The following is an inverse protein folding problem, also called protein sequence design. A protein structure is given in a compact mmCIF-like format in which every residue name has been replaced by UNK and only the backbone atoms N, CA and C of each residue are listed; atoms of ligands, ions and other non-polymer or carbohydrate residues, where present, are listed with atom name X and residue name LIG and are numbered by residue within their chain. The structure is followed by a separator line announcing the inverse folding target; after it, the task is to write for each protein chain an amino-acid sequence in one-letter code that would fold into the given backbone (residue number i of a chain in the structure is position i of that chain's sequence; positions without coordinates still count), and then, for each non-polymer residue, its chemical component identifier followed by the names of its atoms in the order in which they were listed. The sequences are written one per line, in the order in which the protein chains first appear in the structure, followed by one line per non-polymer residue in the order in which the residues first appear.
data_IF_787360347008
#
_entry.id   IF_787360347008
#
_cell.length_a   1.000
_cell.length_b   1.000
_cell.length_c   1.000
_cell.angle_alpha   90.00
_cell.angle_beta   90.00
_cell.angle_gamma   90.00
#
_symmetry.space_group_name_H-M   'P 1'
#
loop_
_entity.id
_entity.type
_entity.pdbx_description
1 polymer ?
#
# COMPACT_ATOMS: atom_id res chain seq x y z
N UNK A 1 -46.70 -7.55 31.47
CA UNK A 1 -45.61 -8.22 31.69
C UNK A 1 -45.12 -8.74 30.48
N UNK A 2 -45.47 -8.85 29.29
CA UNK A 2 -44.98 -9.35 28.27
C UNK A 2 -43.42 -8.71 27.67
N UNK A 3 -43.53 -7.28 27.65
CA UNK A 3 -42.59 -6.31 27.38
C UNK A 3 -41.09 -6.82 27.60
N UNK A 4 -40.97 -6.83 28.99
CA UNK A 4 -39.74 -7.07 29.24
C UNK A 4 -38.79 -8.47 28.86
N UNK A 5 -39.22 -9.59 28.65
CA UNK A 5 -38.84 -10.44 27.68
C UNK A 5 -37.84 -10.74 26.90
N UNK A 6 -38.77 -9.93 25.60
CA UNK A 6 -38.40 -10.00 24.43
C UNK A 6 -36.88 -8.90 24.26
N UNK A 7 -36.63 -7.86 24.84
CA UNK A 7 -36.10 -6.60 25.28
C UNK A 7 -34.88 -7.89 26.06
N UNK A 8 -35.04 -8.58 26.91
CA UNK A 8 -34.07 -9.47 27.42
C UNK A 8 -33.32 -10.61 26.38
N UNK A 9 -33.97 -11.01 25.52
CA UNK A 9 -33.44 -12.00 24.56
C UNK A 9 -32.73 -11.33 23.11
N UNK A 10 -33.54 -10.05 23.03
CA UNK A 10 -33.32 -9.23 22.08
C UNK A 10 -31.85 -8.46 21.95
N UNK A 11 -31.37 -7.83 23.28
CA UNK A 11 -30.33 -7.31 23.75
C UNK A 11 -28.77 -8.47 23.23
N UNK A 12 -28.89 -9.89 23.44
CA UNK A 12 -27.57 -10.63 23.38
C UNK A 12 -27.99 -10.78 22.03
N UNK A 13 -28.82 -10.69 21.24
CA UNK A 13 -29.30 -10.84 19.51
C UNK A 13 -28.65 -9.73 19.41
N UNK A 14 -28.91 -8.49 18.92
CA UNK A 14 -27.71 -7.20 18.62
C UNK A 14 -26.39 -7.04 19.31
N UNK A 15 -25.99 -7.36 20.43
CA UNK A 15 -24.34 -7.62 20.69
C UNK A 15 -23.59 -8.67 19.81
N UNK A 16 -24.37 -9.65 19.55
CA UNK A 16 -23.86 -10.61 18.92
C UNK A 16 -23.57 -10.10 16.99
N UNK A 17 -24.98 -9.70 17.16
CA UNK A 17 -24.71 -9.01 15.79
C UNK A 17 -23.69 -7.94 15.23
N UNK A 18 -23.83 -6.95 16.57
CA UNK A 18 -23.03 -5.53 16.49
C UNK A 18 -21.31 -6.18 16.78
N UNK A 19 -21.25 -7.54 17.55
CA UNK A 19 -19.91 -8.13 17.61
C UNK A 19 -19.37 -8.73 16.19
N UNK A 20 -20.05 -9.63 15.77
CA UNK A 20 -19.86 -10.07 14.31
C UNK A 20 -19.52 -8.90 13.00
N UNK A 21 -20.71 -8.00 13.00
CA UNK A 21 -20.01 -6.56 11.82
C UNK A 21 -19.34 -6.23 12.62
N UNK A 22 -18.48 -5.91 13.80
CA UNK A 22 -17.37 -5.35 14.29
C UNK A 22 -16.12 -6.03 13.74
N UNK A 23 -16.18 -7.26 13.90
CA UNK A 23 -15.11 -8.48 13.40
C UNK A 23 -14.78 -8.07 11.75
N UNK A 24 -16.19 -8.57 10.89
CA UNK A 24 -15.87 -8.18 9.91
C UNK A 24 -15.16 -6.58 9.27
N UNK A 25 -15.49 -5.71 9.74
CA UNK A 25 -15.35 -4.14 9.68
C UNK A 25 -13.49 -4.35 9.97
N UNK A 26 -13.04 -5.07 10.65
CA UNK A 26 -11.51 -4.84 11.34
C UNK A 26 -11.01 -5.78 10.43
N UNK A 27 -11.94 -6.90 9.76
CA UNK A 27 -10.94 -7.71 8.43
C UNK A 27 -10.55 -6.84 7.25
N UNK A 28 -11.78 -6.22 7.26
CA UNK A 28 -12.07 -5.41 5.97
C UNK A 28 -10.53 -4.53 5.51
N UNK A 29 -10.63 -3.57 7.07
CA UNK A 29 -9.79 -2.69 7.00
C UNK A 29 -8.51 -2.96 6.98
N UNK A 30 -8.46 -4.54 7.50
CA UNK A 30 -6.76 -5.35 8.04
C UNK A 30 -6.41 -5.39 6.17
N UNK A 31 -7.21 -6.10 5.16
CA UNK A 31 -7.02 -6.47 3.91
C UNK A 31 -6.74 -4.72 3.21
N UNK A 32 -7.57 -3.86 3.63
CA UNK A 32 -7.60 -3.04 2.73
C UNK A 32 -6.03 -2.16 2.99
N UNK A 33 -5.68 -2.23 4.30
CA UNK A 33 -4.60 -1.33 4.28
C UNK A 33 -3.26 -2.80 3.75
N UNK A 34 -3.43 -3.53 3.74
CA UNK A 34 -2.52 -4.64 3.15
C UNK A 34 -2.75 -4.74 1.56
N UNK A 35 -3.76 -4.02 0.88
CA UNK A 35 -3.81 -4.44 -0.20
C UNK A 35 -3.94 -2.33 -0.91
N UNK A 36 -3.63 -1.46 0.24
CA UNK A 36 -3.19 0.25 -0.16
C UNK A 36 -1.83 -0.13 -0.15
N UNK A 37 -1.12 -0.54 1.00
CA UNK A 37 0.29 -0.07 1.08
C UNK A 37 0.79 -1.60 1.32
N UNK A 38 1.11 -1.86 0.26
CA UNK A 38 1.79 -3.14 -0.14
C UNK A 38 3.46 -2.85 0.70
N UNK A 39 3.65 -3.80 1.34
CA UNK A 39 5.39 -4.23 1.99
C UNK A 39 5.95 -4.12 0.91
N UNK A 40 7.45 -3.00 1.42
CA UNK A 40 8.32 -2.76 1.00
C UNK A 40 9.19 -4.35 0.33
N UNK A 41 9.49 -4.86 -0.88
CA UNK A 41 10.34 -5.74 -1.58
C UNK A 41 11.72 -5.14 -1.96
N UNK A 42 12.45 -5.74 -1.31
CA UNK A 42 13.64 -5.68 -1.98
C UNK A 42 13.77 -6.53 -3.03
N UNK A 43 14.68 -6.12 -4.24
CA UNK A 43 14.75 -6.37 -5.45
C UNK A 43 16.17 -7.40 -5.46
N UNK A 44 16.05 -8.56 -6.22
CA UNK A 44 17.60 -9.64 -5.86
C UNK A 44 18.46 -8.71 -6.57
N UNK A 45 18.11 -7.81 -7.91
CA UNK A 45 19.30 -7.25 -8.11
C UNK A 45 19.69 -5.83 -8.15
N UNK A 46 20.55 -5.87 -8.45
CA UNK A 46 20.82 -4.08 -7.90
C UNK A 46 21.78 -3.49 -9.73
N UNK A 47 20.91 -2.24 -10.19
CA UNK A 47 21.82 -1.70 -11.64
C UNK A 47 23.29 -1.77 -11.90
N UNK A 48 24.41 -2.46 -10.45
CA UNK A 48 25.52 -2.58 -11.13
C UNK A 48 25.41 -4.25 -11.46
N UNK A 49 24.49 -4.85 -11.54
CA UNK A 49 24.83 -5.87 -12.08
C UNK A 49 24.17 -6.00 -13.80
N UNK A 50 24.33 -4.86 -14.40
CA UNK A 50 23.62 -4.34 -15.69
C UNK A 50 24.46 -3.03 -16.82
N UNK A 51 25.67 -3.27 -15.60
CA UNK A 51 27.07 -2.75 -16.35
C UNK A 51 26.10 -1.04 -17.01
N UNK A 52 25.33 -0.56 -16.38
CA UNK A 52 24.43 0.70 -16.34
C UNK A 52 25.09 1.44 -15.46
N UNK A 53 25.44 2.98 -16.13
CA UNK A 53 26.14 4.28 -15.35
C UNK A 53 24.58 4.57 -14.26
N UNK A 54 24.48 3.82 -13.34
CA UNK A 54 23.44 4.69 -12.64
C UNK A 54 23.71 5.23 -11.63
N UNK A 55 22.85 6.53 -11.04
CA UNK A 55 23.28 7.12 -10.17
C UNK A 55 22.13 7.05 -9.22
N UNK A 56 22.24 6.88 -8.00
CA UNK A 56 21.41 6.80 -6.85
C UNK A 56 20.70 8.51 -6.46
N UNK A 57 19.11 8.83 -6.41
CA UNK A 57 18.78 10.10 -6.93
C UNK A 57 17.28 9.83 -5.60
N UNK A 58 17.13 11.23 -5.16
CA UNK A 58 16.18 11.05 -4.10
C UNK A 58 15.34 12.67 -5.08
N UNK A 59 13.67 12.02 -5.61
CA UNK A 59 13.37 13.05 -6.40
C UNK A 59 12.21 13.62 -5.10
N UNK A 60 11.76 14.63 -4.86
CA UNK A 60 10.92 15.41 -3.76
C UNK A 60 9.20 15.84 -4.89
N UNK A 61 8.40 14.85 -4.06
CA UNK A 61 6.98 14.48 -5.10
C UNK A 61 6.26 16.10 -4.10
N UNK A 62 5.47 16.86 -4.91
CA UNK A 62 4.99 17.63 -4.66
C UNK A 62 4.22 17.78 -3.02
N UNK A 63 3.55 16.77 -2.73
CA UNK A 63 3.07 16.23 -1.49
C UNK A 63 3.96 16.28 -0.10
N UNK A 64 5.19 16.32 -0.43
CA UNK A 64 6.84 15.91 0.33
C UNK A 64 7.29 14.92 0.45
N UNK A 65 6.20 13.53 -0.42
CA UNK A 65 7.20 11.93 -0.35
C UNK A 65 8.39 12.81 -1.21
N UNK A 66 9.41 11.53 -0.23
CA UNK A 66 10.91 11.32 -0.78
C UNK A 66 10.58 10.12 -1.65
N UNK A 67 10.81 10.32 -2.78
CA UNK A 67 11.51 8.64 -3.88
C UNK A 67 12.16 9.01 -4.22
N UNK A 68 12.70 7.61 -3.60
CA UNK A 68 13.91 6.63 -4.31
C UNK A 68 14.11 6.44 -5.73
N UNK A 69 15.14 6.64 -6.53
CA UNK A 69 15.27 5.96 -8.27
C UNK A 69 16.39 6.02 -8.78
N UNK A 70 16.96 5.70 -9.58
CA UNK A 70 18.01 5.63 -10.29
C UNK A 70 17.55 6.68 -11.90
N UNK A 71 18.66 7.72 -11.83
CA UNK A 71 19.02 8.59 -12.73
C UNK A 71 20.51 7.58 -14.29
N UNK A 72 19.89 7.26 -15.52
CA UNK A 72 21.29 6.45 -15.99
C UNK A 72 21.27 7.60 -17.72
N UNK A 73 22.02 8.24 -17.44
CA UNK A 73 22.83 9.06 -18.28
C UNK A 73 22.97 8.65 -19.51
N UNK A 74 22.71 9.15 -20.60
CA UNK A 74 22.72 9.03 -22.20
C UNK A 74 23.94 9.03 -22.28
N UNK A 75 24.81 8.43 -23.15
CA UNK A 75 26.18 8.82 -23.57
C UNK A 75 26.51 9.00 -24.69
N UNK A 76 26.51 10.59 -25.02
CA UNK A 76 26.43 11.14 -26.63
C UNK A 76 25.73 12.33 -26.41
N UNK A 77 25.35 13.20 -27.78
CA UNK A 77 24.20 14.08 -27.69
C UNK A 77 22.98 13.95 -26.70
N UNK A 78 22.32 15.09 -26.51
CA UNK A 78 20.98 15.00 -25.67
C UNK A 78 20.13 14.49 -26.14
N UNK A 79 19.51 13.59 -25.62
CA UNK A 79 17.99 13.01 -26.22
C UNK A 79 17.33 12.81 -25.10
N UNK A 80 15.74 12.30 -25.24
CA UNK A 80 14.51 12.25 -25.24
C UNK A 80 14.65 11.55 -23.79
N UNK A 81 14.82 12.17 -22.94
CA UNK A 81 13.83 11.04 -21.52
C UNK A 81 13.56 10.37 -21.03
N UNK A 82 13.37 8.98 -20.95
CA UNK A 82 12.12 8.00 -20.44
C UNK A 82 12.09 7.75 -19.28
N UNK A 83 10.79 7.86 -18.24
CA UNK A 83 10.45 7.89 -17.02
C UNK A 83 10.03 6.23 -16.87
N UNK A 84 10.57 5.41 -16.69
CA UNK A 84 9.98 4.10 -15.74
C UNK A 84 9.69 4.03 -14.67
N UNK A 85 7.97 4.05 -14.28
CA UNK A 85 7.31 3.28 -13.51
C UNK A 85 6.45 2.04 -13.06
N UNK A 86 7.38 1.39 -11.72
CA UNK A 86 6.79 0.27 -11.66
C UNK A 86 5.47 0.10 -11.08
N UNK A 87 4.17 -0.86 -11.29
CA UNK A 87 3.32 -1.60 -10.99
C UNK A 87 2.82 -1.85 -9.42
N UNK A 88 1.83 -1.34 -9.06
CA UNK A 88 1.47 -1.85 -7.21
C UNK A 88 2.11 -2.69 -7.34
N UNK A 89 2.41 -2.47 -5.84
CA UNK A 89 3.05 -3.88 -5.07
C UNK A 89 4.66 -4.83 -5.63
N UNK A 90 4.81 -3.83 -6.46
CA UNK A 90 6.19 -4.15 -6.83
C UNK A 90 7.20 -3.13 -5.97
#
# INVERSE_FOLDING_TARGET
MLRSSVDRAFRPFVAVLSAFTGVLFVIAWFISQRVLHPPHKQEDHTLADFDLPAQDMTILSRDGTRLAGWYIPVRGPPAPGIVLSHGHGR
#
